data_IF_336411908114
#
_entry.id   IF_336411908114
#
_cell.length_a   1.000
_cell.length_b   1.000
_cell.length_c   1.000
_cell.angle_alpha   90.00
_cell.angle_beta   90.00
_cell.angle_gamma   90.00
#
_symmetry.space_group_name_H-M   'P 1'
#
loop_
_entity.id
_entity.type
_entity.pdbx_description
1 polymer ?
#
# COMPACT_ATOMS: atom_id res chain seq x y z
N UNK A 1 -3.32 1.35 3.61
CA UNK A 1 -2.83 0.90 3.19
C UNK A 1 -1.57 0.48 4.05
N UNK A 2 -1.23 -0.76 3.58
CA UNK A 2 -0.23 -1.23 4.84
C UNK A 2 1.02 -1.69 4.20
N UNK A 3 2.30 -1.54 4.50
CA UNK A 3 3.65 -1.92 3.49
C UNK A 3 3.74 -3.08 3.63
N UNK A 4 4.19 -4.20 3.10
CA UNK A 4 4.75 -5.60 2.78
C UNK A 4 5.96 -5.30 2.42
N UNK A 5 6.88 -6.37 2.92
CA UNK A 5 8.43 -6.79 2.51
C UNK A 5 8.01 -8.25 2.53
N UNK A 6 8.64 -8.19 0.83
CA UNK A 6 8.79 -9.67 0.19
C UNK A 6 10.16 -10.25 0.37
N UNK A 7 10.70 -10.92 1.16
CA UNK A 7 12.63 -11.65 0.98
C UNK A 7 12.30 -13.03 0.73
N UNK A 8 13.23 -13.03 -0.43
CA UNK A 8 13.21 -14.52 -0.97
C UNK A 8 15.16 -14.76 -0.73
N UNK A 9 15.77 -15.61 0.46
CA UNK A 9 16.72 -16.39 0.37
C UNK A 9 16.68 -17.60 -0.29
N UNK A 10 17.77 -18.62 0.11
CA UNK A 10 18.01 -19.76 -0.81
C UNK A 10 16.12 -20.78 -0.06
N UNK A 11 15.72 -21.05 -0.89
CA UNK A 11 14.29 -21.65 -0.58
C UNK A 11 13.14 -21.25 -0.09
N UNK A 12 13.04 -20.30 0.21
CA UNK A 12 11.78 -19.69 1.32
C UNK A 12 11.49 -17.90 0.99
N UNK A 13 10.13 -17.86 0.64
CA UNK A 13 9.39 -16.40 0.47
C UNK A 13 8.94 -16.18 1.88
N UNK A 14 9.69 -15.22 2.63
CA UNK A 14 9.39 -14.81 3.95
C UNK A 14 8.59 -13.41 3.57
N UNK A 15 7.35 -13.04 4.45
CA UNK A 15 6.48 -11.79 4.29
C UNK A 15 6.57 -11.33 5.84
N UNK A 16 6.43 -10.11 5.96
CA UNK A 16 6.62 -9.35 6.82
C UNK A 16 5.17 -8.31 7.19
N UNK A 17 4.36 -8.13 7.82
CA UNK A 17 3.41 -7.16 8.08
C UNK A 17 3.98 -6.45 8.84
N UNK A 18 3.50 -5.14 9.27
CA UNK A 18 4.06 -4.06 10.19
C UNK A 18 3.35 -4.36 11.65
N UNK A 19 4.31 -4.97 12.14
CA UNK A 19 4.03 -5.10 13.75
C UNK A 19 4.77 -4.05 14.40
N UNK A 20 5.61 -4.63 15.28
CA UNK A 20 6.39 -3.38 16.40
C UNK A 20 7.66 -2.65 15.54
N UNK A 21 7.87 -3.10 14.76
CA UNK A 21 8.75 -2.77 13.37
C UNK A 21 10.56 -3.92 13.62
N UNK A 22 10.36 -4.92 14.32
CA UNK A 22 11.14 -5.64 14.14
C UNK A 22 10.47 -6.98 13.76
N UNK A 23 9.02 -7.58 14.27
CA UNK A 23 8.82 -8.65 13.98
C UNK A 23 7.42 -8.65 13.00
N UNK A 24 7.01 -9.25 12.40
CA UNK A 24 5.63 -9.44 11.43
C UNK A 24 4.91 -10.59 11.49
N UNK A 25 4.33 -10.70 10.96
CA UNK A 25 3.07 -11.39 10.84
C UNK A 25 3.38 -12.31 9.55
N UNK A 26 3.63 -14.03 9.30
CA UNK A 26 3.84 -14.55 7.75
C UNK A 26 2.70 -14.85 7.70
N UNK A 27 2.42 -14.20 5.93
CA UNK A 27 1.25 -14.12 5.47
C UNK A 27 1.52 -14.68 4.28
N UNK A 28 2.14 -15.81 4.24
CA UNK A 28 2.89 -15.82 2.72
C UNK A 28 1.80 -16.59 2.12
N UNK A 29 0.92 -17.44 2.78
CA UNK A 29 0.01 -18.24 2.19
C UNK A 29 -1.17 -17.90 1.39
N UNK A 30 -1.29 -16.47 2.48
CA UNK A 30 -2.22 -15.28 1.79
C UNK A 30 -1.77 -14.50 0.44
N UNK A 31 -0.79 -14.41 0.37
CA UNK A 31 -0.15 -13.51 -0.64
C UNK A 31 0.58 -14.24 -1.20
N UNK A 32 0.36 -15.69 -1.48
CA UNK A 32 0.22 -16.80 -2.82
C UNK A 32 -0.91 -16.62 -3.54
N UNK A 33 -1.90 -16.65 -2.91
CA UNK A 33 -3.27 -16.26 -4.11
C UNK A 33 -3.34 -14.79 -4.61
N UNK A 34 -2.45 -13.80 -4.41
CA UNK A 34 -2.74 -12.94 -5.41
C UNK A 34 -1.84 -13.01 -6.20
N UNK A 35 -3.07 -12.85 -7.72
CA UNK A 35 -3.11 -13.10 -9.06
C UNK A 35 -1.43 -12.08 -9.62
N UNK A 36 -1.75 -11.62 -9.20
CA UNK A 36 -0.17 -10.59 -9.66
C UNK A 36 1.09 -10.55 -9.27
N UNK A 37 1.23 -11.57 -8.23
CA UNK A 37 2.52 -11.68 -8.02
C UNK A 37 2.98 -12.87 -8.65
N UNK A 38 4.52 -12.98 -9.37
CA UNK A 38 4.87 -14.20 -10.12
C UNK A 38 5.16 -14.78 -8.63
N UNK A 39 4.84 -15.94 -9.22
CA UNK A 39 5.02 -17.37 -8.19
C UNK A 39 6.52 -18.06 -8.27
N UNK A 40 7.02 -17.54 -9.58
CA UNK A 40 8.19 -18.52 -9.90
C UNK A 40 9.10 -17.13 -10.62
N UNK A 41 10.39 -16.82 -10.35
CA UNK A 41 11.45 -15.79 -10.75
C UNK A 41 11.92 -16.41 -11.88
N UNK A 42 12.18 -16.03 -13.23
CA UNK A 42 13.36 -16.58 -13.63
C UNK A 42 14.71 -15.61 -13.89
N UNK A 43 15.97 -16.09 -13.71
CA UNK A 43 16.94 -15.46 -13.42
C UNK A 43 16.87 -14.26 -12.04
N UNK A 44 16.48 -14.77 -10.91
CA UNK A 44 16.34 -14.32 -9.96
C UNK A 44 17.68 -13.99 -9.13
N UNK A 45 18.11 -12.91 -8.89
CA UNK A 45 19.33 -12.76 -8.10
C UNK A 45 19.18 -13.65 -6.55
N UNK A 46 20.53 -13.77 -6.22
CA UNK A 46 21.02 -14.89 -5.24
C UNK A 46 19.55 -14.38 -3.75
N UNK A 47 19.36 -13.42 -3.11
CA UNK A 47 18.48 -12.70 -2.37
C UNK A 47 17.87 -11.28 -3.27
N UNK A 48 16.36 -11.34 -3.21
CA UNK A 48 15.63 -10.11 -3.12
C UNK A 48 14.82 -10.01 -2.30
N UNK A 49 14.52 -8.79 -1.60
CA UNK A 49 13.65 -8.22 -0.62
C UNK A 49 12.81 -6.93 -0.95
N UNK A 50 11.87 -6.83 -1.32
CA UNK A 50 10.81 -5.97 -1.64
C UNK A 50 9.82 -5.58 -0.93
N UNK A 51 9.44 -4.22 -1.27
CA UNK A 51 8.45 -3.89 -0.26
C UNK A 51 7.52 -3.43 -1.53
N UNK A 52 5.63 -3.88 -1.06
CA UNK A 52 4.85 -3.53 -1.89
C UNK A 52 3.82 -3.10 -1.14
N UNK A 53 2.61 -2.83 -1.79
CA UNK A 53 1.16 -2.68 -0.98
C UNK A 53 0.35 -3.20 -1.84
N UNK A 54 -0.49 -4.08 -0.59
CA UNK A 54 -1.53 -5.02 -1.07
C UNK A 54 -2.99 -3.90 -0.84
N UNK A 55 -3.55 -4.02 -2.24
CA UNK A 55 -4.67 -3.31 -2.25
C UNK A 55 -6.02 -4.53 -2.40
N UNK A 56 -7.27 -3.88 -2.06
CA UNK A 56 -8.67 -3.99 -2.57
C UNK A 56 -9.01 -3.87 -3.80
N UNK A 57 -8.96 -3.73 -5.18
CA UNK A 57 -9.43 -2.95 -6.06
C UNK A 57 -11.13 -2.58 -5.99
N UNK A 58 -11.49 -1.81 -6.38
CA UNK A 58 -13.14 -0.98 -6.15
C UNK A 58 -13.91 -2.34 -6.63
N UNK A 59 -13.68 -2.59 -7.92
CA UNK A 59 -14.84 -3.79 -7.98
C UNK A 59 -14.81 -5.15 -7.07
N UNK A 60 -13.60 -6.01 -6.61
CA UNK A 60 -13.51 -6.52 -5.47
C UNK A 60 -14.24 -6.03 -4.39
N UNK A 61 -14.00 -4.75 -3.84
CA UNK A 61 -14.65 -4.43 -2.90
C UNK A 61 -15.99 -4.65 -3.09
N UNK A 62 -16.67 -3.80 -4.00
CA UNK A 62 -18.18 -3.72 -3.97
C UNK A 62 -18.59 -5.24 -4.30
N UNK A 63 -17.85 -6.31 -4.55
CA UNK A 63 -18.58 -6.94 -4.86
C UNK A 63 -18.35 -8.09 -3.55
N UNK A 64 -17.38 -7.72 -2.51
CA UNK A 64 -17.36 -8.13 -1.16
C UNK A 64 -18.56 -7.89 -0.40
N UNK A 65 -18.80 -6.56 -0.47
CA UNK A 65 -19.72 -5.70 0.19
C UNK A 65 -21.12 -6.46 0.29
N UNK A 66 -21.45 -6.36 -1.56
CA UNK A 66 -22.70 -7.32 -2.15
C UNK A 66 -22.65 -8.54 -1.39
N UNK A 67 -22.26 -8.93 -1.23
CA UNK A 67 -21.87 -10.67 -0.71
C UNK A 67 -22.15 -10.57 0.97
N UNK A 68 -21.61 -9.88 1.78
CA UNK A 68 -21.61 -9.57 2.90
C UNK A 68 -23.23 -9.13 3.34
N UNK A 69 -24.24 -8.43 2.83
CA UNK A 69 -25.31 -7.90 2.91
C UNK A 69 -25.95 -8.94 2.27
N UNK A 70 -26.02 -10.05 1.04
CA UNK A 70 -26.75 -11.24 0.94
C UNK A 70 -26.73 -12.36 2.05
N UNK A 71 -25.73 -12.07 2.72
CA UNK A 71 -24.97 -13.23 4.21
C UNK A 71 -25.70 -12.58 5.42
N UNK A 72 -26.20 -11.31 5.28
CA UNK A 72 -26.81 -10.77 6.43
C UNK A 72 -25.62 -10.20 7.85
N UNK A 73 -24.29 -10.32 6.85
CA UNK A 73 -23.15 -10.00 7.83
C UNK A 73 -22.82 -8.36 7.88
N UNK A 74 -22.51 -7.78 8.55
CA UNK A 74 -22.06 -6.51 8.66
C UNK A 74 -21.15 -6.19 7.38
N UNK A 75 -21.34 -4.94 6.76
CA UNK A 75 -20.72 -4.25 5.32
C UNK A 75 -19.59 -3.90 5.71
N UNK A 76 -18.47 -4.17 4.85
CA UNK A 76 -17.14 -3.24 5.29
C UNK A 76 -16.97 -1.92 4.99
N UNK A 77 -16.73 -1.35 5.62
CA UNK A 77 -16.83 0.20 5.51
C UNK A 77 -15.82 1.24 4.29
N UNK A 78 -14.72 0.38 4.30
CA UNK A 78 -13.65 0.96 3.54
C UNK A 78 -12.87 -0.22 2.67
N UNK A 79 -12.63 -0.18 1.38
CA UNK A 79 -11.52 -1.16 0.70
C UNK A 79 -10.02 -1.12 1.69
N UNK A 80 -9.23 -0.22 2.36
CA UNK A 80 -8.01 -0.45 2.98
C UNK A 80 -8.42 -1.61 4.43
N UNK A 81 -9.40 -0.88 4.78
CA UNK A 81 -9.48 -2.27 5.96
C UNK A 81 -9.98 -3.51 5.64
N UNK A 82 -10.43 -3.80 4.49
CA UNK A 82 -11.14 -5.08 4.10
C UNK A 82 -9.89 -5.64 3.69
N UNK A 83 -8.97 -5.04 2.64
CA UNK A 83 -7.92 -5.88 2.50
C UNK A 83 -6.79 -5.90 3.53
N UNK A 84 -6.68 -5.26 3.98
CA UNK A 84 -5.76 -5.70 5.67
C UNK A 84 -6.41 -6.77 6.36
N UNK A 85 -8.15 -7.14 6.63
CA UNK A 85 -8.64 -7.89 7.20
C UNK A 85 -8.47 -9.13 6.62
N UNK A 86 -8.09 -9.13 4.92
CA UNK A 86 -8.23 -10.49 4.07
C UNK A 86 -7.01 -10.83 3.87
N UNK A 87 -5.95 -9.67 4.08
CA UNK A 87 -4.76 -10.86 4.23
C UNK A 87 -4.22 -11.48 5.39
N UNK A 88 -5.10 -10.86 6.56
CA UNK A 88 -4.55 -11.62 8.08
C UNK A 88 -5.48 -12.93 7.76
N UNK A 89 -6.18 -13.44 7.11
CA UNK A 89 -7.47 -14.20 7.38
C UNK A 89 -6.50 -16.25 7.45
N UNK A 90 -6.77 -16.38 8.44
CA UNK A 90 -6.14 -17.65 8.87
C UNK A 90 -6.14 -19.00 7.82
N UNK A 91 -7.46 -18.99 6.77
CA UNK A 91 -7.67 -19.86 5.87
C UNK A 91 -7.39 -18.91 4.43
N UNK A 92 -5.81 -19.37 3.70
CA UNK A 92 -5.89 -18.67 2.81
C UNK A 92 -7.17 -18.87 1.19
N UNK A 93 -7.53 -19.82 1.63
CA UNK A 93 -9.35 -19.81 0.03
C UNK A 93 -9.79 -18.44 0.65
N UNK A 94 -10.47 -17.86 1.79
CA UNK A 94 -11.15 -16.65 1.90
C UNK A 94 -10.31 -15.86 1.41
N UNK A 95 -8.82 -15.53 1.65
CA UNK A 95 -7.93 -14.41 0.91
C UNK A 95 -8.11 -14.34 -0.71
N UNK A 96 -7.78 -16.05 -1.19
CA UNK A 96 -7.97 -16.03 -2.61
C UNK A 96 -9.68 -15.25 -3.45
N UNK A 97 -11.05 -15.68 -2.54
CA UNK A 97 -12.14 -15.06 -2.75
C UNK A 97 -12.22 -13.77 -2.76
N UNK A 98 -11.02 -12.61 -1.98
CA UNK A 98 -11.08 -11.48 -2.10
C UNK A 98 -10.44 -10.73 -3.19
N UNK A 99 -9.98 -11.32 -4.06
CA UNK A 99 -8.81 -11.11 -5.51
C UNK A 99 -8.36 -9.26 -4.75
N UNK A 100 -7.21 -9.40 -4.10
CA UNK A 100 -6.50 -8.74 -3.67
C UNK A 100 -5.34 -8.68 -4.90
N UNK A 101 -4.92 -7.49 -4.64
CA UNK A 101 -3.75 -7.06 -5.75
C UNK A 101 -2.52 -6.34 -4.80
N UNK A 102 -1.47 -6.06 -5.76
CA UNK A 102 -0.07 -5.65 -5.00
C UNK A 102 0.39 -4.58 -6.19
N UNK A 103 1.04 -3.27 -5.87
CA UNK A 103 1.89 -2.99 -6.51
C UNK A 103 3.07 -2.79 -5.09
N UNK A 104 4.32 -3.24 -6.19
CA UNK A 104 5.45 -3.06 -5.64
C UNK A 104 6.22 -1.87 -5.64
N UNK A 105 6.91 -1.26 -4.86
CA UNK A 105 7.40 0.22 -4.94
C UNK A 105 8.53 0.43 -4.34
N UNK A 106 9.14 -0.35 -4.19
CA UNK A 106 10.72 -0.40 -3.80
C UNK A 106 11.67 -1.90 -3.56
N UNK A 107 12.78 -1.98 -4.06
CA UNK A 107 13.99 -3.37 -3.06
C UNK A 107 14.03 -2.45 -1.67
N UNK A 108 14.59 -3.30 -0.93
CA UNK A 108 14.78 -3.57 0.32
C UNK A 108 15.99 -3.80 0.32
N UNK A 109 16.49 -5.19 -0.32
CA UNK A 109 17.72 -5.47 -0.40
C UNK A 109 17.84 -6.15 -1.69
N UNK A 110 19.29 -6.30 -2.20
CA UNK A 110 18.83 -7.14 -3.57
C UNK A 110 20.73 -7.40 -3.40
N UNK A 111 21.10 -8.33 -3.70
CA UNK A 111 22.49 -9.09 -3.46
C UNK A 111 22.21 -9.87 -5.36
N UNK A 112 23.53 -9.40 -5.69
CA UNK A 112 24.52 -10.18 -7.34
C UNK A 112 24.12 -9.28 -8.26
N UNK A 113 23.27 -7.40 -7.90
CA UNK A 113 23.11 -6.67 -8.59
C UNK A 113 23.44 -5.28 -8.13
N UNK A 114 23.73 -4.28 -8.87
CA UNK A 114 24.33 -3.27 -8.74
C UNK A 114 23.56 -2.27 -9.08
N UNK A 115 22.10 -1.53 -8.74
CA UNK A 115 21.39 -0.48 -8.81
C UNK A 115 21.71 1.11 -8.54
N UNK A 116 21.65 2.08 -8.99
CA UNK A 116 22.25 3.44 -9.14
C UNK A 116 20.54 4.48 -8.66
N UNK A 117 19.90 3.95 -9.72
CA UNK A 117 18.55 4.17 -9.18
C UNK A 117 17.24 4.03 -8.88
N UNK A 118 16.45 4.71 -8.19
CA UNK A 118 15.05 4.17 -7.67
C UNK A 118 14.43 3.77 -8.90
N UNK A 119 14.34 4.85 -10.38
CA UNK A 119 13.70 4.39 -11.35
C UNK A 119 14.54 2.74 -11.85
N UNK A 120 15.31 2.64 -11.85
CA UNK A 120 16.93 1.58 -12.85
C UNK A 120 16.00 0.39 -11.13
N UNK A 121 15.77 0.41 -10.35
CA UNK A 121 15.25 -0.67 -9.60
C UNK A 121 13.88 -1.50 -9.81
N UNK A 122 12.94 0.20 -9.95
CA UNK A 122 11.21 -0.71 -10.28
C UNK A 122 11.32 -1.14 -11.99
N UNK A 123 12.30 -0.83 -12.64
CA UNK A 123 12.12 -1.45 -14.22
C UNK A 123 12.79 -3.28 -14.01
N UNK A 124 13.45 -2.69 -13.28
CA UNK A 124 14.37 -4.07 -12.64
C UNK A 124 13.45 -5.35 -12.24
N UNK A 125 12.61 -4.91 -11.23
CA UNK A 125 11.28 -5.70 -10.96
C UNK A 125 10.28 -5.68 -11.70
N UNK A 126 10.15 -4.55 -12.83
CA UNK A 126 9.07 -5.32 -13.84
C UNK A 126 9.93 -6.59 -14.54
N UNK A 127 11.21 -6.39 -15.19
CA UNK A 127 11.22 -7.48 -15.93
C UNK A 127 11.29 -8.44 -15.39
N UNK A 128 11.25 -8.62 -13.91
CA UNK A 128 11.08 -9.89 -12.98
C UNK A 128 9.48 -10.74 -12.98
N UNK A 129 8.85 -9.96 -13.29
CA UNK A 129 7.14 -10.05 -13.42
C UNK A 129 6.60 -9.29 -12.16
N UNK A 130 7.04 -8.46 -11.72
CA UNK A 130 6.22 -8.10 -10.11
C UNK A 130 5.46 -6.67 -10.99
N UNK A 131 4.57 -6.44 -10.45
CA UNK A 131 3.98 -5.27 -10.69
C UNK A 131 4.07 -4.34 -10.26
N UNK A 132 4.64 -2.92 -10.95
CA UNK A 132 5.47 -2.16 -10.39
C UNK A 132 5.10 -0.73 -10.28
N UNK A 133 4.94 -0.09 -9.56
CA UNK A 133 4.45 1.91 -9.30
C UNK A 133 4.75 2.24 -10.94
N UNK A 134 5.77 1.99 -11.43
CA UNK A 134 6.25 2.95 -12.76
C UNK A 134 5.20 2.97 -13.55
N UNK A 135 3.75 2.77 -13.75
CA UNK A 135 3.39 3.89 -15.03
C UNK A 135 2.33 4.88 -13.89
N UNK A 136 3.04 5.54 -13.03
CA UNK A 136 2.47 6.24 -12.19
C UNK A 136 3.49 6.78 -11.80
N UNK A 137 4.55 6.78 -11.83
CA UNK A 137 6.53 7.25 -11.87
C UNK A 137 7.10 7.44 -12.90
N UNK A 138 7.96 8.79 -12.74
CA UNK A 138 8.44 9.35 -13.85
C UNK A 138 9.18 10.21 -13.17
N UNK A 139 11.11 10.44 -13.83
CA UNK A 139 11.71 11.18 -12.91
C UNK A 139 11.66 12.65 -13.59
N UNK A 140 10.98 13.53 -12.39
CA UNK A 140 11.49 14.42 -12.37
C UNK A 140 12.43 16.06 -11.81
N UNK A 141 12.91 16.64 -12.54
CA UNK A 141 13.67 17.41 -12.18
C UNK A 141 13.65 19.24 -11.61
N UNK A 142 12.09 19.32 -11.66
CA UNK A 142 12.20 20.80 -11.08
C UNK A 142 11.23 20.58 -9.81
N UNK A 143 10.89 21.84 -9.20
CA UNK A 143 9.63 21.97 -8.25
C UNK A 143 8.54 21.92 -9.29
N UNK A 144 8.18 22.73 -10.40
CA UNK A 144 7.36 23.04 -11.30
C UNK A 144 6.57 21.78 -11.96
N UNK A 145 7.65 20.94 -12.34
CA UNK A 145 7.28 19.49 -12.95
C UNK A 145 6.75 18.81 -11.51
N UNK A 146 7.18 18.75 -10.56
CA UNK A 146 6.70 17.94 -9.07
C UNK A 146 5.08 18.45 -9.09
N UNK A 147 4.99 19.67 -9.00
CA UNK A 147 3.96 20.03 -8.51
C UNK A 147 2.36 19.61 -9.63
N UNK A 148 2.85 20.38 -10.57
CA UNK A 148 2.37 19.87 -12.02
C UNK A 148 2.01 17.92 -12.00
N UNK A 149 2.71 17.34 -11.31
CA UNK A 149 2.85 15.60 -11.65
C UNK A 149 1.56 15.28 -10.33
N UNK A 150 1.61 15.88 -9.41
CA UNK A 150 0.73 15.88 -8.10
C UNK A 150 -0.69 16.32 -8.75
N UNK A 151 -0.62 17.16 -8.91
CA UNK A 151 -2.01 17.90 -9.92
C UNK A 151 -2.83 16.97 -10.52
N UNK A 152 -1.70 16.53 -11.53
CA UNK A 152 -2.41 15.47 -12.86
C UNK A 152 -2.56 14.00 -12.02
N UNK A 153 -1.38 14.07 -11.21
CA UNK A 153 -2.40 12.81 -10.42
C UNK A 153 -3.64 12.75 -9.09
N UNK A 154 -3.72 13.61 -8.71
CA UNK A 154 -5.14 14.48 -8.23
C UNK A 154 -6.58 13.91 -8.92
N UNK A 155 -6.37 14.72 -10.37
CA UNK A 155 -7.24 14.15 -11.63
C UNK A 155 -7.29 13.21 -11.77
N UNK A 156 -6.37 12.12 -11.82
CA UNK A 156 -6.57 11.00 -12.37
C UNK A 156 -7.02 9.58 -10.88
N UNK A 157 -6.94 10.34 -9.97
CA UNK A 157 -6.84 9.12 -9.02
C UNK A 157 -8.92 8.79 -9.00
N UNK A 158 -9.49 10.00 -9.35
CA UNK A 158 -10.35 9.80 -9.56
C UNK A 158 -11.17 7.80 -10.51
N UNK A 159 -10.30 8.28 -11.29
CA UNK A 159 -10.51 6.62 -12.50
C UNK A 159 -9.35 5.46 -12.35
N UNK A 160 -8.79 5.45 -10.84
CA UNK A 160 -7.74 4.71 -10.70
C UNK A 160 -8.72 3.59 -10.43
N UNK A 161 -8.50 2.23 -10.59
CA UNK A 161 -9.24 1.09 -9.94
C UNK A 161 -9.12 0.22 -8.46
N UNK A 162 -7.99 1.75 -7.73
CA UNK A 162 -8.31 1.50 -6.05
C UNK A 162 -7.69 3.38 -5.82
N UNK A 163 -8.41 3.46 -4.62
CA UNK A 163 -7.80 4.29 -3.84
C UNK A 163 -6.47 5.03 -3.42
N UNK A 164 -6.31 6.23 -3.34
CA UNK A 164 -5.26 6.83 -3.10
C UNK A 164 -5.41 8.19 -2.61
N UNK A 165 -4.55 8.27 -1.73
CA UNK A 165 -4.99 9.69 -0.66
C UNK A 165 -3.69 10.50 -0.77
N UNK A 166 -2.80 10.35 -1.68
CA UNK A 166 -1.64 11.03 -1.69
C UNK A 166 -0.48 10.85 -2.80
N UNK A 167 0.70 11.00 -2.94
CA UNK A 167 1.72 10.47 -3.60
C UNK A 167 2.82 10.63 -3.14
N UNK A 168 4.51 10.11 -2.93
CA UNK A 168 5.57 10.21 -2.31
C UNK A 168 5.96 10.51 -3.89
N UNK A 169 7.30 11.89 -3.15
CA UNK A 169 8.31 12.19 -4.15
C UNK A 169 9.63 11.61 -3.13
N UNK A 170 10.12 10.87 -4.15
CA UNK A 170 11.36 10.40 -3.36
C UNK A 170 12.97 11.13 -4.78
N UNK A 171 13.71 11.27 -4.10
CA UNK A 171 15.08 11.58 -4.58
C UNK A 171 15.06 9.75 -5.50
N UNK A 172 15.79 10.03 -6.60
CA UNK A 172 15.60 9.37 -7.54
C UNK A 172 17.06 8.58 -7.51
N UNK A 173 18.81 9.12 -6.97
CA UNK A 173 20.05 8.61 -6.95
C UNK A 173 19.85 8.32 -5.27
N UNK A 174 20.27 7.08 -5.18
CA UNK A 174 20.34 6.06 -4.06
C UNK A 174 21.48 6.87 -3.40
N UNK A 175 22.74 7.01 -4.09
CA UNK A 175 24.10 7.84 -3.59
C UNK A 175 23.87 9.26 -2.93
N UNK A 176 22.51 10.18 -3.37
CA UNK A 176 22.11 10.99 -3.22
C UNK A 176 21.53 10.87 -1.68
N UNK A 177 20.48 9.80 -1.84
CA UNK A 177 19.70 9.26 -0.62
C UNK A 177 20.39 8.99 0.78
N UNK A 178 21.46 8.73 0.84
CA UNK A 178 22.88 7.93 1.56
C UNK A 178 23.35 9.10 2.21
N UNK A 179 23.44 10.44 1.49
CA UNK A 179 24.25 11.33 1.98
C UNK A 179 23.35 12.71 2.05
N UNK A 180 22.06 12.41 2.04
CA UNK A 180 21.13 13.14 2.73
C UNK A 180 20.64 12.48 4.07
N UNK A 181 20.69 11.08 4.08
CA UNK A 181 20.50 10.32 5.46
C UNK A 181 19.09 9.96 5.86
N UNK A 182 18.97 9.84 7.28
CA UNK A 182 17.21 9.73 7.60
C UNK A 182 17.48 10.50 9.07
N UNK A 183 16.14 10.78 9.58
CA UNK A 183 16.25 10.80 11.22
C UNK A 183 15.82 10.04 11.77
N UNK A 184 15.55 9.60 13.14
CA UNK A 184 15.43 8.72 13.89
C UNK A 184 14.04 7.83 13.45
N UNK A 185 12.82 8.81 12.48
CA UNK A 185 11.52 8.28 12.25
C UNK A 185 11.25 8.33 10.68
N UNK A 186 11.82 9.41 9.93
CA UNK A 186 11.22 9.53 8.61
C UNK A 186 13.18 9.74 7.56
N UNK A 187 12.81 9.27 6.69
CA UNK A 187 14.25 9.32 5.49
C UNK A 187 13.85 11.03 5.00
N UNK A 188 15.05 11.62 5.02
CA UNK A 188 15.18 13.05 4.60
C UNK A 188 15.00 12.79 2.97
N UNK A 189 15.12 11.80 2.38
CA UNK A 189 14.96 11.61 0.57
C UNK A 189 13.48 11.56 0.25
N UNK A 190 12.58 11.31 1.11
CA UNK A 190 11.23 11.07 0.49
C UNK A 190 10.07 12.31 1.32
N UNK A 191 9.11 12.60 0.69
CA UNK A 191 8.01 13.44 0.98
C UNK A 191 6.86 13.22 0.67
N UNK A 192 5.85 12.86 1.93
CA UNK A 192 4.53 12.51 1.15
C UNK A 192 3.69 13.85 1.15
N UNK A 193 3.50 13.71 0.29
CA UNK A 193 1.95 14.84 -0.23
C UNK A 193 0.44 13.80 -0.19
N UNK A 194 -0.16 14.84 0.59
CA UNK A 194 -1.65 13.99 0.89
C UNK A 194 -2.42 14.99 0.03
N UNK A 195 -3.38 14.36 -0.55
CA UNK A 195 -4.34 15.52 -1.23
C UNK A 195 -5.56 15.57 0.31
N UNK A 196 -6.33 16.91 -0.20
CA UNK A 196 -7.64 17.49 0.54
C UNK A 196 -7.99 15.74 0.80
N UNK A 197 -8.63 15.77 2.23
CA UNK A 197 -10.13 14.93 2.36
C UNK A 197 -11.33 15.29 1.33
N UNK A 198 -12.06 14.43 0.81
CA UNK A 198 -13.30 14.69 0.60
C UNK A 198 -14.55 15.40 1.65
N UNK A 199 -14.48 16.13 1.26
CA UNK A 199 -15.80 17.28 1.95
C UNK A 199 -16.68 17.04 1.48
N UNK A 200 -17.89 16.76 2.51
CA UNK A 200 -19.60 16.74 2.04
C UNK A 200 -20.38 17.40 2.72
N UNK A 201 -21.23 18.48 2.44
CA UNK A 201 -22.27 18.66 3.53
C UNK A 201 -23.41 17.55 3.88
N UNK A 202 -23.38 17.63 5.10
CA UNK A 202 -24.20 16.73 5.69
C UNK A 202 -25.23 17.60 6.83
N UNK A 203 -26.12 17.04 7.24
CA UNK A 203 -27.30 17.75 8.36
C UNK A 203 -26.72 16.83 9.79
N UNK A 204 -26.27 17.54 10.60
CA UNK A 204 -25.71 17.50 12.38
C UNK A 204 -27.29 17.29 12.81
N UNK A 205 -27.91 15.93 13.29
CA UNK A 205 -29.07 15.51 13.97
C UNK A 205 -28.69 15.51 15.62
N UNK A 206 -27.32 15.10 15.79
CA UNK A 206 -27.06 14.96 17.43
C UNK A 206 -25.67 14.89 17.24
N UNK A 207 -25.25 15.19 18.87
CA UNK A 207 -24.20 14.86 19.44
C UNK A 207 -24.73 14.19 21.11
N UNK A 208 -23.69 13.14 20.73
CA UNK A 208 -23.81 12.25 22.02
C UNK A 208 -22.54 12.24 22.50
N UNK A 209 -22.25 12.18 24.02
CA UNK A 209 -21.78 12.56 24.28
C UNK A 209 -20.94 10.99 25.42
N UNK A 210 -20.07 10.60 24.63
CA UNK A 210 -19.66 8.88 25.59
C UNK A 210 -18.49 9.18 26.48
N UNK A 211 -18.40 8.49 27.32
CA UNK A 211 -17.47 8.68 28.46
C UNK A 211 -16.37 7.20 28.74
N UNK A 212 -15.11 7.49 28.17
CA UNK A 212 -14.27 6.35 27.98
C UNK A 212 -13.70 5.73 29.46
N UNK A 213 -13.10 4.50 29.15
CA UNK A 213 -12.31 3.87 30.10
C UNK A 213 -11.69 4.77 31.41
N UNK A 214 -10.97 5.96 30.92
CA UNK A 214 -9.89 6.86 31.84
C UNK A 214 -10.84 8.37 32.15
N UNK A 215 -12.12 8.06 31.48
CA UNK A 215 -12.79 9.61 32.03
C UNK A 215 -12.95 10.61 30.78
N UNK A 216 -11.88 10.23 30.08
CA UNK A 216 -12.18 11.21 28.54
C UNK A 216 -13.88 10.82 28.32
N UNK A 217 -14.21 12.38 28.26
CA UNK A 217 -15.10 12.70 27.13
C UNK A 217 -15.01 12.90 25.43
N UNK A 218 -15.64 12.48 25.11
CA UNK A 218 -15.67 11.69 23.59
C UNK A 218 -17.32 11.97 22.47
N UNK A 219 -17.20 13.60 21.90
CA UNK A 219 -18.37 13.83 20.92
C UNK A 219 -18.65 12.71 19.97
N UNK A 220 -19.25 12.22 20.01
CA UNK A 220 -20.37 12.00 18.32
C UNK A 220 -21.01 12.51 18.04
N UNK A 221 -20.67 13.06 16.86
CA UNK A 221 -21.42 13.66 15.68
C UNK A 221 -22.17 12.22 15.06
N UNK A 222 -24.00 12.82 15.51
CA UNK A 222 -24.41 11.72 14.34
C UNK A 222 -25.28 12.74 13.00
N UNK A 223 -24.97 12.25 12.10
CA UNK A 223 -25.13 13.10 10.67
C UNK A 223 -25.58 12.18 9.95
N UNK A 224 -26.45 12.86 8.67
CA UNK A 224 -27.27 12.36 8.20
C UNK A 224 -26.61 12.30 6.36
N UNK A 225 -26.07 10.97 5.62
CA UNK A 225 -26.02 11.33 4.31
C UNK A 225 -27.11 11.02 3.53
#
# INVERSE_FOLDING_TARGET
IRDFCLSRGLGDVYKRQRGDGFVGEDVTANLMTIANIPKKLEHAPAFLEVRGEVYMPRKSFAALVEQQELNGETPAKNPRNAAAGSLRQKNAVVTAQRSLDIWIFNIQQIDGEILSEHIESLEYLRKLGFPTVIPHSKPLRTAEEIRAEIAAIGEAKLHYAYDTDGVVVKVNSFAQREEMGATSKVPKWAAAFKFPPEEKETTLREIQLSVGRTGVITPVSYTHL
#
